data_IF_551258702440
#
_entry.id   IF_551258702440
#
_cell.length_a   1.000
_cell.length_b   1.000
_cell.length_c   1.000
_cell.angle_alpha   90.00
_cell.angle_beta   90.00
_cell.angle_gamma   90.00
#
_symmetry.space_group_name_H-M   'P 1'
#
loop_
_entity.id
_entity.type
_entity.pdbx_description
1 polymer ?
#
# COMPACT_ATOMS: atom_id res chain seq x y z
N UNK A 1 6.74 22.75 -16.19
CA UNK A 1 6.11 22.74 -14.99
C UNK A 1 5.57 21.83 -14.54
N UNK A 2 5.34 21.17 -13.29
CA UNK A 2 4.79 20.05 -12.78
C UNK A 2 4.04 20.24 -11.62
N UNK A 3 3.53 19.61 -10.72
CA UNK A 3 2.88 19.07 -9.84
C UNK A 3 3.24 18.31 -9.12
N UNK A 4 3.64 18.09 -8.37
CA UNK A 4 4.29 17.25 -7.61
C UNK A 4 3.79 16.72 -6.11
N UNK A 5 3.16 15.47 -5.82
CA UNK A 5 3.02 14.72 -4.31
C UNK A 5 3.66 14.09 -3.98
N UNK A 6 3.81 15.38 -2.55
CA UNK A 6 5.61 15.73 -2.02
C UNK A 6 5.35 14.45 -0.40
N UNK A 7 3.77 14.73 0.34
CA UNK A 7 4.04 13.27 1.21
C UNK A 7 2.43 13.46 1.52
N UNK A 8 2.20 12.41 2.13
CA UNK A 8 0.57 12.27 2.71
C UNK A 8 0.69 11.68 4.22
N UNK A 9 -0.24 11.79 4.85
CA UNK A 9 -0.29 11.47 6.12
C UNK A 9 -1.15 10.27 6.25
N UNK A 10 -1.32 8.90 6.31
CA UNK A 10 -1.79 7.42 7.27
C UNK A 10 -1.97 7.32 7.96
N UNK A 11 -3.22 7.74 8.56
CA UNK A 11 -3.95 7.06 9.76
C UNK A 11 -3.83 5.91 10.19
N UNK A 12 -3.68 5.23 10.78
CA UNK A 12 -3.34 4.67 12.10
C UNK A 12 -4.07 4.34 13.45
N UNK A 13 -3.97 2.93 13.75
CA UNK A 13 -3.95 2.74 15.13
C UNK A 13 -2.99 2.91 15.95
N UNK A 14 -2.31 2.46 15.24
CA UNK A 14 -0.94 2.47 15.91
C UNK A 14 0.08 2.40 14.28
N UNK A 15 0.40 3.62 14.42
CA UNK A 15 1.38 4.36 13.31
C UNK A 15 2.74 3.16 13.20
N UNK A 16 3.29 2.37 14.00
CA UNK A 16 4.18 1.57 14.10
C UNK A 16 3.98 0.44 13.32
N UNK A 17 2.90 -0.06 13.90
CA UNK A 17 1.68 -1.21 13.43
C UNK A 17 1.93 -1.51 11.85
N UNK A 18 0.92 -0.16 11.92
CA UNK A 18 1.36 -0.21 10.31
C UNK A 18 2.34 0.64 9.50
N UNK A 19 3.79 1.18 9.70
CA UNK A 19 4.15 1.43 9.23
C UNK A 19 5.04 -0.12 8.39
N UNK A 20 5.14 -0.74 9.86
CA UNK A 20 6.22 -2.05 9.66
C UNK A 20 5.56 -3.16 9.29
N UNK A 21 4.02 -2.94 8.75
CA UNK A 21 3.58 -4.13 8.24
C UNK A 21 3.76 -3.68 6.92
N UNK A 22 3.53 -2.48 5.93
CA UNK A 22 3.86 -1.55 4.70
C UNK A 22 5.59 -2.04 4.15
N UNK A 23 6.16 -1.42 5.22
CA UNK A 23 7.58 -1.28 4.79
C UNK A 23 8.34 -3.38 4.49
N UNK A 24 7.80 -4.07 5.25
CA UNK A 24 8.10 -5.31 5.59
C UNK A 24 7.02 -6.31 4.23
N UNK A 25 6.03 -5.95 4.25
CA UNK A 25 5.34 -6.37 3.07
C UNK A 25 6.12 -5.85 1.49
N UNK A 26 6.64 -4.73 1.70
CA UNK A 26 7.07 -4.05 0.28
C UNK A 26 8.43 -4.06 0.12
N UNK A 27 9.19 -4.35 0.89
CA UNK A 27 11.16 -4.45 1.04
C UNK A 27 10.93 -3.14 1.20
N UNK A 28 10.74 -2.17 2.06
CA UNK A 28 11.03 -0.93 2.28
C UNK A 28 11.94 -0.57 3.69
N UNK A 29 11.89 0.33 4.30
CA UNK A 29 12.91 0.80 5.13
C UNK A 29 12.26 2.03 5.67
N UNK A 30 11.36 2.07 7.69
CA UNK A 30 11.45 3.31 8.08
C UNK A 30 12.56 4.38 7.98
N UNK A 31 12.43 5.89 6.80
CA UNK A 31 13.10 6.49 6.93
C UNK A 31 13.05 7.57 7.84
N UNK A 32 12.44 7.73 8.84
CA UNK A 32 12.69 8.29 10.08
C UNK A 32 11.21 8.41 10.98
N UNK A 33 11.60 9.33 11.89
CA UNK A 33 10.46 9.18 13.02
C UNK A 33 10.49 10.91 13.35
N UNK A 34 9.73 11.60 13.15
CA UNK A 34 9.69 12.74 13.25
C UNK A 34 7.97 12.93 14.06
N UNK A 35 7.88 13.71 15.85
CA UNK A 35 6.81 13.89 15.83
C UNK A 35 6.15 12.64 16.57
N UNK A 36 4.90 12.85 16.10
CA UNK A 36 3.56 12.13 15.41
C UNK A 36 3.78 10.87 14.60
N UNK A 37 4.73 11.25 13.75
CA UNK A 37 4.84 10.41 12.54
C UNK A 37 6.19 9.42 12.21
N UNK A 38 5.88 8.47 11.59
CA UNK A 38 6.71 7.44 11.35
C UNK A 38 6.78 7.33 10.17
N UNK A 39 7.42 7.38 9.18
CA UNK A 39 7.76 8.26 7.92
C UNK A 39 8.63 7.35 7.10
N UNK A 40 7.85 6.74 5.77
CA UNK A 40 8.34 5.72 4.68
C UNK A 40 8.51 6.53 3.09
N UNK A 41 9.74 6.46 2.79
CA UNK A 41 10.00 7.25 1.63
C UNK A 41 9.43 6.48 0.39
N UNK A 42 8.96 6.99 -0.56
CA UNK A 42 8.81 6.19 -1.67
C UNK A 42 9.42 6.09 -2.89
N UNK A 43 10.21 4.92 -3.55
CA UNK A 43 10.84 5.21 -4.75
C UNK A 43 10.67 6.61 -5.59
N UNK A 44 10.08 7.28 -5.42
CA UNK A 44 9.33 8.47 -6.27
C UNK A 44 9.51 9.58 -5.72
N UNK A 45 9.79 9.68 -4.67
CA UNK A 45 9.92 10.93 -4.03
C UNK A 45 8.94 11.29 -2.84
N UNK A 46 7.87 10.63 -3.12
CA UNK A 46 6.70 10.64 -2.35
C UNK A 46 6.97 10.02 -0.50
N UNK A 47 6.52 10.41 0.63
CA UNK A 47 6.89 10.05 1.80
C UNK A 47 4.59 9.64 2.66
N UNK A 48 5.06 8.43 3.11
CA UNK A 48 3.53 7.99 3.81
C UNK A 48 3.99 8.62 5.44
N UNK A 49 3.54 9.40 5.82
CA UNK A 49 3.58 9.90 7.43
C UNK A 49 2.21 8.68 7.90
N UNK A 50 2.91 8.16 8.62
CA UNK A 50 1.52 7.30 9.72
C UNK A 50 1.55 7.74 10.54
N UNK A 51 0.17 7.92 11.24
CA UNK A 51 -0.01 9.06 12.44
C UNK A 51 -0.86 7.93 12.86
N UNK A 52 -0.79 8.14 14.26
CA UNK A 52 -1.83 7.40 15.27
C UNK A 52 -2.78 8.53 15.78
N UNK A 53 -4.24 8.33 15.13
CA UNK A 53 -5.24 8.64 15.67
C UNK A 53 -6.17 7.26 16.37
N UNK A 54 -7.60 7.85 16.91
CA UNK A 54 -8.43 6.64 17.65
C UNK A 54 -8.76 6.28 16.62
N UNK A 55 -8.67 4.79 16.61
CA UNK A 55 -9.24 3.93 15.74
C UNK A 55 -10.67 4.11 15.22
N UNK A 56 -11.57 4.86 16.25
CA UNK A 56 -12.97 5.35 15.90
C UNK A 56 -13.13 6.34 14.86
N UNK A 57 -12.14 7.12 14.32
CA UNK A 57 -11.93 7.93 13.88
C UNK A 57 -11.62 8.15 12.39
N UNK A 58 -10.94 7.06 12.20
CA UNK A 58 -10.16 6.62 10.84
C UNK A 58 -10.99 6.26 9.92
N UNK A 59 -11.43 7.26 8.62
CA UNK A 59 -11.64 6.69 7.91
C UNK A 59 -10.30 5.82 6.65
N UNK A 60 -11.55 5.16 5.86
CA UNK A 60 -11.21 3.96 5.05
C UNK A 60 -10.57 4.66 3.98
N UNK A 61 -9.01 4.57 3.58
CA UNK A 61 -9.00 5.17 2.26
C UNK A 61 -7.96 4.52 1.14
N UNK A 62 -8.01 4.91 -0.27
CA UNK A 62 -7.43 3.50 -0.92
C UNK A 62 -6.16 4.30 -1.13
N UNK A 63 -5.42 3.21 -1.00
CA UNK A 63 -3.79 3.75 -1.74
C UNK A 63 -3.30 2.55 -2.79
N UNK A 64 -2.79 2.88 -3.81
CA UNK A 64 -2.57 1.74 -4.97
C UNK A 64 -1.27 2.28 -5.24
N UNK A 65 -0.30 1.10 -5.34
CA UNK A 65 1.30 1.22 -5.73
C UNK A 65 1.14 0.61 -6.54
N UNK A 66 2.11 1.06 -7.79
CA UNK A 66 2.97 1.14 -8.53
C UNK A 66 4.06 0.33 -8.52
N UNK A 67 4.18 -1.20 -8.56
CA UNK A 67 5.58 -1.98 -8.34
C UNK A 67 5.81 -2.58 -9.64
N UNK A 68 6.86 -3.13 -9.48
CA UNK A 68 7.81 -3.93 -10.68
C UNK A 68 6.96 -5.42 -10.23
N UNK A 69 7.32 -6.24 -11.51
CA UNK A 69 6.77 -7.53 -11.58
C UNK A 69 7.56 -8.18 -10.28
N UNK A 70 9.08 -8.07 -10.14
CA UNK A 70 9.30 -8.66 -9.10
C UNK A 70 9.03 -8.18 -7.76
N UNK A 71 8.70 -7.07 -7.44
CA UNK A 71 8.57 -6.43 -6.56
C UNK A 71 7.07 -7.41 -6.26
N UNK A 72 6.04 -7.52 -7.26
CA UNK A 72 4.90 -7.95 -6.89
C UNK A 72 5.15 -9.25 -6.89
N UNK A 73 5.73 -10.48 -7.17
CA UNK A 73 6.09 -11.43 -7.07
C UNK A 73 6.44 -11.45 -5.27
N UNK A 74 7.33 -11.07 -4.87
CA UNK A 74 8.15 -10.93 -3.34
C UNK A 74 6.79 -10.72 -2.57
N UNK A 75 6.09 -9.49 -2.83
CA UNK A 75 4.89 -9.03 -1.91
C UNK A 75 3.71 -10.38 -1.96
N UNK A 76 3.26 -10.60 -2.97
CA UNK A 76 2.61 -11.45 -2.96
C UNK A 76 2.87 -12.89 -2.44
N UNK A 77 3.72 -13.44 -2.66
CA UNK A 77 4.38 -14.58 -1.46
C UNK A 77 4.38 -14.25 -0.19
N UNK A 78 4.91 -13.16 0.37
CA UNK A 78 4.53 -12.36 1.66
C UNK A 78 2.75 -12.49 2.30
N UNK A 79 2.13 -12.25 1.22
CA UNK A 79 0.59 -11.94 1.35
C UNK A 79 0.22 -13.44 1.98
N UNK A 80 0.54 -14.68 0.99
CA UNK A 80 0.55 -16.11 0.98
C UNK A 80 0.97 -16.57 2.30
N UNK A 81 1.97 -16.49 2.81
CA UNK A 81 2.84 -16.92 3.77
C UNK A 81 2.14 -16.07 4.98
N UNK A 82 1.77 -15.18 5.38
CA UNK A 82 1.17 -14.34 6.23
C UNK A 82 -0.25 -14.42 6.46
N UNK A 83 -1.11 -14.98 5.74
CA UNK A 83 -2.41 -15.35 5.49
C UNK A 83 -2.62 -14.24 5.37
N UNK A 84 -2.79 -13.41 4.82
CA UNK A 84 -3.40 -11.85 4.70
C UNK A 84 -4.49 -12.06 3.69
N UNK A 85 -5.31 -11.55 3.78
CA UNK A 85 -6.55 -12.13 2.74
C UNK A 85 -6.24 -10.79 1.74
N UNK A 86 -6.55 -11.28 0.75
CA UNK A 86 -6.89 -10.37 -0.53
C UNK A 86 -7.60 -10.84 -1.75
N UNK A 87 -7.71 -9.85 -2.40
CA UNK A 87 -8.67 -10.03 -3.84
C UNK A 87 -8.68 -9.53 -5.21
N UNK A 88 -8.90 -9.92 -6.03
CA UNK A 88 -8.82 -9.53 -7.42
C UNK A 88 -9.51 -8.33 -7.22
N UNK A 89 -10.47 -7.96 -6.87
CA UNK A 89 -11.19 -6.72 -7.13
C UNK A 89 -11.29 -6.02 -5.83
N UNK A 90 -11.61 -4.51 -5.75
CA UNK A 90 -11.98 -3.60 -4.74
C UNK A 90 -13.06 -4.33 -3.81
N UNK A 91 -14.30 -4.53 -4.28
CA UNK A 91 -15.32 -4.73 -3.57
C UNK A 91 -15.28 -5.87 -3.13
N UNK A 92 -13.77 -6.81 -2.92
CA UNK A 92 -13.89 -8.25 -2.02
C UNK A 92 -14.74 -9.19 -2.74
N UNK A 93 -15.00 -9.50 -3.89
CA UNK A 93 -15.86 -10.19 -4.79
C UNK A 93 -15.30 -11.70 -4.59
N UNK A 94 -13.87 -11.21 -5.31
CA UNK A 94 -13.36 -12.27 -5.85
C UNK A 94 -11.67 -12.75 -4.77
N UNK A 95 -11.98 -13.43 -3.53
CA UNK A 95 -10.88 -13.74 -2.72
C UNK A 95 -9.98 -14.47 -3.12
N UNK A 96 -8.72 -14.56 -2.64
CA UNK A 96 -7.98 -15.45 -3.04
C UNK A 96 -7.54 -15.59 -4.31
N UNK A 97 -7.77 -14.55 -5.46
CA UNK A 97 -7.61 -14.59 -6.24
C UNK A 97 -7.17 -12.82 -6.87
N UNK A 98 -5.82 -12.93 -7.96
CA UNK A 98 -5.35 -11.48 -8.24
C UNK A 98 -5.97 -11.15 -10.03
N UNK A 99 -6.20 -10.33 -10.19
CA UNK A 99 -6.21 -9.82 -11.48
C UNK A 99 -5.29 -9.76 -13.08
N UNK A 100 -5.29 -9.45 -13.63
CA UNK A 100 -4.52 -9.16 -14.77
C UNK A 100 -4.65 -7.89 -15.80
N UNK A 101 -5.21 -6.93 -15.13
CA UNK A 101 -6.04 -5.89 -15.95
C UNK A 101 -4.94 -4.98 -16.77
N UNK A 102 -5.21 -4.51 -17.82
CA UNK A 102 -4.07 -3.78 -18.57
C UNK A 102 -2.91 -4.15 -18.90
N UNK A 103 -3.25 -5.51 -18.74
CA UNK A 103 -1.55 -6.64 -19.24
C UNK A 103 -0.65 -6.45 -18.36
N UNK A 104 -0.84 -6.54 -16.76
CA UNK A 104 -0.14 -6.60 -15.81
C UNK A 104 -0.99 -7.80 -15.12
N UNK A 105 -0.54 -7.26 -13.51
CA UNK A 105 -1.36 -7.64 -12.89
C UNK A 105 -1.36 -6.89 -11.24
N UNK A 106 -2.56 -7.30 -10.81
CA UNK A 106 -3.09 -6.44 -9.38
C UNK A 106 -3.27 -7.75 -8.25
N UNK A 107 -3.38 -6.53 -7.25
CA UNK A 107 -4.34 -7.45 -5.80
C UNK A 107 -4.67 -6.25 -4.95
N UNK A 108 -5.56 -6.50 -4.22
CA UNK A 108 -5.86 -5.49 -2.94
C UNK A 108 -6.35 -6.53 -2.27
N UNK A 109 -5.66 -5.62 -0.86
CA UNK A 109 -5.99 -6.13 0.07
C UNK A 109 -6.05 -5.37 1.81
N UNK A 110 -6.00 -5.04 2.75
CA UNK A 110 -6.70 -4.09 3.87
C UNK A 110 -5.05 -4.41 4.40
N UNK A 111 -5.03 -2.49 4.92
CA UNK A 111 -3.80 -3.01 6.20
C UNK A 111 -3.92 -3.12 7.33
N UNK A 112 -3.35 -2.87 8.37
CA UNK A 112 -3.77 -2.76 10.11
C UNK A 112 -5.04 -2.00 10.55
N UNK A 113 -5.37 -0.48 9.62
CA UNK A 113 -5.57 0.27 9.91
C UNK A 113 -7.06 0.58 8.99
N UNK A 114 -7.13 -0.50 8.40
CA UNK A 114 -8.71 -0.97 7.49
C UNK A 114 -8.70 -0.33 5.94
N UNK A 115 -7.52 0.28 5.93
CA UNK A 115 -7.34 1.18 4.81
C UNK A 115 -6.95 0.55 3.70
N UNK A 116 -7.86 0.08 2.14
CA UNK A 116 -8.05 -0.88 0.87
C UNK A 116 -6.40 -0.48 0.22
N UNK A 117 -5.33 -1.44 0.33
CA UNK A 117 -4.67 -0.89 -0.66
C UNK A 117 -4.40 -1.85 -1.64
N UNK A 118 -3.64 -1.35 -2.59
CA UNK A 118 -3.83 -1.85 -4.09
C UNK A 118 -1.91 -1.59 -4.59
N UNK A 119 -1.95 -3.48 -5.03
CA UNK A 119 -0.55 -3.35 -6.02
C UNK A 119 -0.93 -3.46 -7.37
N UNK A 120 -0.33 -2.78 -8.48
CA UNK A 120 -0.17 -2.41 -9.76
C UNK A 120 1.11 -2.64 -10.52
N UNK A 121 0.74 -3.66 -11.53
CA UNK A 121 2.46 -3.79 -12.40
C UNK A 121 2.41 -2.94 -13.37
N UNK A 122 1.28 -2.42 -13.82
CA UNK A 122 0.69 -1.89 -15.16
C UNK A 122 -0.74 -0.90 -14.79
N UNK A 123 -0.05 0.45 -14.72
CA UNK A 123 -0.83 1.72 -14.43
C UNK A 123 -2.61 1.46 -15.15
N UNK A 124 -3.65 1.81 -14.50
CA UNK A 124 -4.78 1.88 -15.11
C UNK A 124 -5.00 2.59 -16.73
N UNK A 125 -5.63 1.93 -17.97
CA UNK A 125 -5.42 2.44 -18.96
C UNK A 125 -4.33 1.71 -19.62
N UNK A 126 -3.18 1.11 -18.98
CA UNK A 126 -2.10 0.92 -19.90
C UNK A 126 -0.80 2.01 -19.88
N UNK A 127 -1.08 3.23 -19.61
CA UNK A 127 -0.23 4.08 -20.18
C UNK A 127 1.01 4.54 -18.89
N UNK A 128 1.94 5.36 -19.33
CA UNK A 128 3.28 5.32 -18.13
C UNK A 128 3.01 6.49 -18.48
N UNK A 129 3.26 7.31 -16.93
CA UNK A 129 3.72 8.49 -16.42
C UNK A 129 4.73 9.07 -16.96
#
# INVERSE_FOLDING_TARGET
>A
MSVDLNHTIVHARDNRESAEFFVDLLGLEITSEWGPFIAVALNNGVTLDFATIPADRITPQHYAFLVSEEEFDAAYAKIGQRGIEHYADPHRKQPGAINYNDGGRGVYFMDPAGHAMELITVPYGGWTA
#
